data_IF_182558708103
#
_entry.id   IF_182558708103
#
_cell.length_a   1.000
_cell.length_b   1.000
_cell.length_c   1.000
_cell.angle_alpha   90.00
_cell.angle_beta   90.00
_cell.angle_gamma   90.00
#
_symmetry.space_group_name_H-M   'P 1'
#
loop_
_entity.id
_entity.type
_entity.pdbx_description
1 polymer ?
#
# COMPACT_ATOMS: atom_id res chain seq x y z
N UNK A 1 34.45 50.38 -20.68
CA UNK A 1 35.41 49.31 -20.57
C UNK A 1 35.08 48.29 -19.14
N UNK A 2 34.41 48.26 -18.35
CA UNK A 2 33.84 47.90 -17.51
C UNK A 2 32.85 46.68 -17.68
N UNK A 3 31.99 47.54 -18.87
CA UNK A 3 30.72 47.05 -19.38
C UNK A 3 30.76 45.61 -20.26
N UNK A 4 31.39 45.37 -21.08
CA UNK A 4 31.57 44.50 -21.89
C UNK A 4 31.99 42.73 -21.08
N UNK A 5 32.30 43.04 -20.01
CA UNK A 5 32.88 41.81 -19.14
C UNK A 5 31.60 41.42 -18.46
N UNK A 6 30.56 42.68 -17.56
CA UNK A 6 29.55 42.28 -17.25
C UNK A 6 28.48 42.02 -18.07
N UNK A 7 28.50 41.92 -19.33
CA UNK A 7 27.41 41.65 -20.00
C UNK A 7 27.52 39.94 -20.41
N UNK A 8 28.20 39.19 -20.17
CA UNK A 8 28.79 38.09 -20.56
C UNK A 8 28.12 37.13 -19.32
N UNK A 9 28.61 37.58 -18.17
CA UNK A 9 28.52 36.59 -17.00
C UNK A 9 27.01 36.37 -17.09
N UNK A 10 25.97 37.22 -17.15
CA UNK A 10 24.72 37.05 -16.51
C UNK A 10 23.75 36.20 -17.52
N UNK A 11 24.17 36.45 -18.43
CA UNK A 11 23.17 35.50 -19.93
C UNK A 11 23.58 34.23 -19.84
N UNK A 12 24.38 33.35 -19.55
CA UNK A 12 24.48 32.44 -19.83
C UNK A 12 24.02 31.73 -18.28
N UNK A 13 23.83 32.01 -16.86
CA UNK A 13 23.85 31.32 -16.17
C UNK A 13 22.48 31.18 -15.71
N UNK A 14 21.85 32.17 -16.52
CA UNK A 14 20.22 32.56 -16.07
C UNK A 14 19.27 31.27 -17.14
N UNK A 15 20.17 31.15 -18.16
CA UNK A 15 19.32 30.32 -18.93
C UNK A 15 19.49 28.94 -19.28
N UNK A 16 20.63 28.72 -18.06
CA UNK A 16 21.02 27.34 -18.11
C UNK A 16 20.40 26.80 -16.79
N UNK A 17 19.85 27.24 -16.11
CA UNK A 17 18.82 27.18 -15.06
C UNK A 17 17.63 26.52 -16.10
N UNK A 18 17.27 26.28 -16.95
CA UNK A 18 15.58 25.72 -17.48
C UNK A 18 15.31 24.70 -16.44
N UNK A 19 14.46 25.41 -15.68
CA UNK A 19 13.89 25.31 -14.55
C UNK A 19 12.94 23.80 -15.54
N UNK A 20 13.90 22.53 -15.15
CA UNK A 20 12.81 21.48 -15.26
C UNK A 20 11.42 21.31 -14.73
N UNK A 21 10.44 21.70 -15.37
CA UNK A 21 9.22 21.59 -14.69
C UNK A 21 9.48 20.03 -13.81
N UNK A 22 8.82 20.08 -12.67
CA UNK A 22 9.05 18.89 -11.67
C UNK A 22 8.87 17.35 -12.68
N UNK A 23 9.20 17.24 -12.97
CA UNK A 23 8.70 16.00 -13.42
C UNK A 23 7.68 15.01 -12.80
N UNK A 24 6.83 15.61 -12.94
CA UNK A 24 5.41 15.96 -12.04
C UNK A 24 4.64 14.37 -12.58
N UNK A 25 4.47 13.72 -11.57
CA UNK A 25 3.40 13.12 -11.60
C UNK A 25 3.21 11.69 -12.47
N UNK A 26 3.32 10.55 -11.52
CA UNK A 26 3.22 9.30 -12.03
C UNK A 26 3.51 8.26 -13.09
N UNK A 27 4.90 8.38 -12.99
CA UNK A 27 5.29 7.16 -13.67
C UNK A 27 5.91 6.94 -11.52
N UNK A 28 5.23 5.39 -11.47
CA UNK A 28 6.14 4.82 -10.42
C UNK A 28 7.49 4.53 -10.38
N UNK A 29 8.26 5.24 -9.80
CA UNK A 29 9.89 5.18 -9.90
C UNK A 29 10.18 3.94 -10.20
N UNK A 30 10.83 3.34 -11.18
CA UNK A 30 11.19 2.10 -11.28
C UNK A 30 12.01 1.29 -10.49
N UNK A 31 11.95 2.16 -9.16
CA UNK A 31 12.69 1.62 -7.63
C UNK A 31 11.36 1.11 -6.86
N UNK A 32 10.64 1.59 -7.21
CA UNK A 32 9.61 1.18 -6.33
C UNK A 32 8.76 -0.21 -7.17
N UNK A 33 9.15 -0.58 -8.18
CA UNK A 33 8.95 -1.77 -8.94
C UNK A 33 9.05 -2.72 -8.46
N UNK A 34 11.04 -2.24 -8.43
CA UNK A 34 11.65 -3.72 -8.08
C UNK A 34 12.04 -4.07 -6.48
N UNK A 35 11.17 -3.37 -5.36
CA UNK A 35 10.92 -3.46 -4.36
C UNK A 35 10.18 -4.19 -3.75
N UNK A 36 9.19 -4.84 -4.66
CA UNK A 36 8.32 -5.33 -4.30
C UNK A 36 8.52 -7.04 -4.72
N UNK A 37 8.52 -7.98 -4.04
CA UNK A 37 8.84 -9.26 -3.92
C UNK A 37 8.48 -9.71 -5.42
N UNK A 38 9.44 -11.31 -6.26
CA UNK A 38 8.78 -11.41 -7.38
C UNK A 38 7.70 -11.94 -7.51
N UNK A 39 7.65 -13.32 -6.25
CA UNK A 39 6.49 -13.94 -6.09
C UNK A 39 4.93 -13.47 -6.13
N UNK A 40 5.14 -12.10 -5.38
CA UNK A 40 3.54 -11.11 -5.36
C UNK A 40 3.58 -10.98 -6.99
N UNK A 41 4.86 -10.13 -7.41
CA UNK A 41 4.77 -9.88 -9.40
C UNK A 41 3.83 -11.33 -9.90
N UNK A 42 4.01 -12.49 -9.83
CA UNK A 42 4.42 -13.51 -10.29
C UNK A 42 2.08 -14.11 -10.07
N UNK A 43 2.32 -13.74 -8.80
CA UNK A 43 1.07 -14.24 -8.26
C UNK A 43 0.26 -13.13 -8.92
N UNK A 44 0.30 -11.70 -8.63
CA UNK A 44 -0.80 -11.19 -9.41
C UNK A 44 -0.87 -11.27 -11.18
N UNK A 45 0.13 -11.71 -11.67
CA UNK A 45 0.33 -11.24 -12.91
C UNK A 45 -0.07 -13.05 -13.88
N UNK A 46 0.08 -13.98 -13.28
CA UNK A 46 -0.11 -15.18 -13.82
C UNK A 46 -1.81 -15.93 -13.44
N UNK A 47 -1.93 -15.16 -12.07
CA UNK A 47 -3.15 -15.82 -11.17
C UNK A 47 -4.60 -14.60 -12.05
N UNK A 48 -5.83 -15.55 -11.98
CA UNK A 48 -6.91 -15.16 -12.14
C UNK A 48 -7.13 -13.38 -11.72
N UNK A 49 -6.66 -13.03 -10.39
CA UNK A 49 -6.61 -11.52 -9.91
C UNK A 49 -5.77 -10.63 -10.84
N UNK A 50 -4.45 -11.14 -11.45
CA UNK A 50 -3.64 -10.71 -11.85
C UNK A 50 -3.87 -9.94 -13.30
N UNK A 51 -4.85 -10.72 -14.43
CA UNK A 51 -5.94 -10.19 -15.11
C UNK A 51 -6.28 -8.56 -15.18
N UNK A 52 -6.94 -8.47 -13.48
CA UNK A 52 -7.63 -7.17 -13.32
C UNK A 52 -7.19 -6.59 -12.82
N UNK A 53 -6.14 -6.45 -11.93
CA UNK A 53 -5.65 -5.73 -11.46
C UNK A 53 -3.91 -5.39 -11.49
N UNK A 54 -3.86 -4.06 -11.07
CA UNK A 54 -2.41 -3.41 -11.23
C UNK A 54 -1.93 -3.03 -9.84
N UNK A 55 -0.35 -3.36 -9.66
CA UNK A 55 0.28 -2.57 -8.53
C UNK A 55 -0.47 -1.40 -8.71
N UNK A 56 -0.04 -0.87 -7.44
CA UNK A 56 -0.30 0.59 -7.07
C UNK A 56 0.53 1.18 -5.92
N UNK A 57 1.42 2.02 -6.51
CA UNK A 57 2.07 2.70 -5.25
C UNK A 57 2.10 4.08 -4.65
N UNK A 58 1.16 3.98 -4.52
CA UNK A 58 0.59 5.32 -4.20
C UNK A 58 0.65 5.65 -2.79
N UNK A 59 1.14 4.65 -1.82
CA UNK A 59 0.93 4.48 -0.20
C UNK A 59 2.33 3.62 -0.24
N UNK A 60 2.89 4.96 1.07
CA UNK A 60 4.68 3.88 1.60
C UNK A 60 4.43 3.56 2.83
N UNK A 61 5.10 2.37 3.22
CA UNK A 61 5.65 1.22 2.09
C UNK A 61 4.82 0.83 1.21
N UNK A 62 5.75 0.23 -0.34
CA UNK A 62 4.79 -0.17 -1.36
C UNK A 62 3.98 -1.77 -1.18
N UNK A 63 4.72 -2.26 -0.05
CA UNK A 63 4.34 -3.65 0.62
C UNK A 63 4.63 -3.91 1.93
N UNK A 64 3.84 -4.75 2.62
CA UNK A 64 4.08 -5.07 4.22
C UNK A 64 4.07 -7.01 3.98
N UNK A 65 5.34 -7.35 4.91
CA UNK A 65 5.51 -8.56 5.24
C UNK A 65 4.47 -8.92 6.62
N UNK A 66 3.96 -9.82 6.74
CA UNK A 66 3.46 -10.90 7.89
C UNK A 66 2.88 -11.74 7.58
N UNK A 67 2.48 -12.57 8.96
CA UNK A 67 1.44 -14.12 8.76
C UNK A 67 -0.11 -13.08 8.83
N UNK A 68 -0.01 -12.85 7.94
CA UNK A 68 -1.49 -12.06 8.22
C UNK A 68 -2.99 -13.44 8.06
N UNK A 69 -2.78 -14.79 7.63
CA UNK A 69 -3.45 -15.65 7.68
C UNK A 69 -3.55 -16.52 8.93
N UNK A 70 -2.61 -16.11 10.17
CA UNK A 70 -1.69 -17.16 11.43
C UNK A 70 -1.46 -18.99 10.59
N UNK A 71 -1.04 -18.69 9.53
CA UNK A 71 -0.59 -20.32 9.71
C UNK A 71 1.23 -20.22 9.90
N UNK A 72 1.71 -19.00 10.26
CA UNK A 72 3.39 -19.18 10.45
C UNK A 72 3.75 -19.11 9.26
N UNK A 73 3.47 -18.27 8.52
CA UNK A 73 4.70 -18.45 7.20
C UNK A 73 4.05 -16.87 7.02
N UNK A 74 5.51 -16.08 6.04
CA UNK A 74 4.96 -14.65 6.10
C UNK A 74 4.35 -14.69 4.93
N UNK A 75 3.32 -14.07 4.69
CA UNK A 75 2.52 -13.34 3.55
C UNK A 75 2.98 -12.01 3.28
N UNK A 76 2.83 -11.57 1.88
CA UNK A 76 2.73 -10.44 1.52
C UNK A 76 1.61 -9.72 1.09
N UNK A 77 1.46 -8.44 1.49
CA UNK A 77 0.12 -7.36 1.26
C UNK A 77 0.67 -6.09 0.39
N UNK A 78 0.01 -6.28 -0.28
CA UNK A 78 0.48 -5.34 -1.80
C UNK A 78 -0.73 -4.06 -2.16
N UNK A 79 -0.55 -3.06 -2.35
CA UNK A 79 -1.63 -2.34 -2.91
C UNK A 79 -2.18 -2.15 -4.17
N UNK A 80 -3.14 -2.31 -4.63
CA UNK A 80 -3.49 -2.78 -5.91
C UNK A 80 -4.31 -1.76 -6.35
N UNK A 81 -4.94 -1.49 -7.58
CA UNK A 81 -6.06 -0.86 -8.43
C UNK A 81 -6.86 -2.00 -9.46
N UNK A 82 -7.55 -2.02 -9.86
CA UNK A 82 -9.02 -2.73 -10.32
C UNK A 82 -8.59 -1.94 -11.64
N UNK A 83 -8.61 -2.40 -12.35
CA UNK A 83 -8.59 -2.12 -14.26
C UNK A 83 -9.58 -1.46 -14.56
N UNK A 84 -11.15 -2.16 -14.40
CA UNK A 84 -12.02 -1.55 -14.99
C UNK A 84 -12.72 -0.73 -14.18
N UNK A 85 -12.68 -0.20 -13.04
CA UNK A 85 -13.44 0.60 -12.24
C UNK A 85 -12.53 1.64 -11.85
N UNK A 86 -11.16 1.45 -11.48
CA UNK A 86 -10.04 1.66 -10.93
C UNK A 86 -9.99 2.04 -9.57
N UNK A 87 -11.00 1.41 -9.03
CA UNK A 87 -11.04 0.88 -7.59
C UNK A 87 -9.82 0.79 -7.09
N UNK A 88 -9.23 1.25 -5.30
CA UNK A 88 -8.13 0.96 -4.89
C UNK A 88 -8.26 0.10 -3.82
N UNK A 89 -7.25 -1.03 -3.02
CA UNK A 89 -7.41 -1.89 -2.53
C UNK A 89 -6.10 -2.49 -1.86
N UNK A 90 -6.55 -3.67 -1.34
CA UNK A 90 -4.73 -4.53 -0.96
C UNK A 90 -5.29 -6.32 -1.54
N UNK A 91 -4.38 -6.30 -2.14
CA UNK A 91 -4.12 -7.93 -2.37
C UNK A 91 -3.25 -8.43 -1.22
N UNK A 92 -3.51 -9.45 -0.86
CA UNK A 92 -2.57 -10.49 0.12
C UNK A 92 -2.45 -11.95 -0.40
N UNK A 93 -0.96 -12.04 -0.26
CA UNK A 93 -0.63 -13.05 -1.96
C UNK A 93 0.42 -13.83 0.10
N UNK A 94 -0.55 -15.19 -0.03
CA UNK A 94 -0.14 -16.18 0.92
C UNK A 94 1.00 -16.93 0.60
N UNK A 95 1.69 -17.02 1.04
CA UNK A 95 3.00 -18.09 1.66
C UNK A 95 2.49 -19.91 2.55
N UNK A 96 2.94 -20.39 1.49
CA UNK A 96 3.63 -20.94 0.53
C UNK A 96 2.75 -20.63 -0.36
N UNK A 97 1.55 -20.86 -0.96
CA UNK A 97 0.62 -20.91 -1.89
C UNK A 97 0.30 -20.15 -3.07
N UNK A 98 0.90 -19.24 -2.59
CA UNK A 98 0.66 -18.37 -4.02
C UNK A 98 -0.59 -17.81 -4.04
N UNK A 99 -1.69 -18.23 -2.95
CA UNK A 99 -3.29 -17.62 -3.58
C UNK A 99 -3.00 -16.09 -3.04
N UNK A 100 -4.28 -15.61 -3.70
CA UNK A 100 -4.46 -14.28 -3.78
C UNK A 100 -5.71 -13.80 -3.14
N UNK A 101 -5.93 -13.08 -1.78
CA UNK A 101 -6.91 -12.53 -1.47
C UNK A 101 -7.07 -10.96 -1.61
N UNK A 102 -8.25 -9.96 -2.37
CA UNK A 102 -8.43 -9.20 -2.61
C UNK A 102 -9.39 -8.34 -1.69
N UNK A 103 -8.90 -7.47 -1.00
CA UNK A 103 -9.56 -6.87 0.07
C UNK A 103 -10.07 -5.04 -0.37
N UNK A 104 -11.24 -4.28 -0.44
CA UNK A 104 -11.83 -2.75 -1.67
C UNK A 104 -11.16 -3.65 -3.20
N UNK A 105 -10.79 -2.34 -3.77
CA UNK A 105 -10.88 -2.77 -4.89
C UNK A 105 -11.82 -3.39 -5.72
N UNK A 106 -13.18 -3.19 -5.21
CA UNK A 106 -14.25 -3.09 -6.19
C UNK A 106 -15.19 -4.60 -5.09
N UNK A 107 -14.29 -5.18 -4.09
CA UNK A 107 -14.84 -5.99 -2.82
C UNK A 107 -14.78 -5.67 -2.03
N UNK A 108 -16.38 -5.39 -1.17
CA UNK A 108 -16.51 -4.33 0.15
C UNK A 108 -15.74 -5.91 1.36
N UNK A 109 -15.16 -4.80 2.34
CA UNK A 109 -15.25 -5.65 3.84
C UNK A 109 -15.09 -4.24 4.49
N UNK A 110 -16.38 -4.58 5.40
CA UNK A 110 -17.46 -4.42 6.49
C UNK A 110 -17.57 -2.43 6.43
N UNK A 111 -16.87 -1.47 7.16
CA UNK A 111 -16.96 -0.25 6.49
C UNK A 111 -15.49 0.31 6.18
N UNK A 112 -15.00 -0.61 5.66
CA UNK A 112 -14.02 0.12 4.92
C UNK A 112 -14.19 0.35 3.45
N UNK A 113 -15.71 -0.25 2.68
CA UNK A 113 -16.30 -0.23 1.76
C UNK A 113 -15.30 -1.19 0.69
N UNK A 114 -15.90 -0.87 -0.67
CA UNK A 114 -15.15 -1.54 -1.63
C UNK A 114 -14.06 -0.83 -2.51
N UNK A 115 -13.91 0.38 -1.75
CA UNK A 115 -12.78 1.47 -2.61
C UNK A 115 -12.07 2.45 -1.57
N UNK A 116 -10.26 1.66 -1.54
CA UNK A 116 -9.52 2.29 -0.11
C UNK A 116 -8.64 3.41 -0.83
N UNK A 117 -9.80 4.41 -1.91
CA UNK A 117 -9.13 5.82 -1.90
C UNK A 117 -8.60 6.49 -0.79
N UNK A 118 -9.58 6.43 0.02
CA UNK A 118 -9.83 7.21 1.85
C UNK A 118 -8.66 6.80 2.31
N UNK A 119 -7.61 6.06 2.20
CA UNK A 119 -6.24 5.32 2.86
C UNK A 119 -5.65 6.34 2.24
N UNK A 120 -4.45 7.01 3.42
CA UNK A 120 -2.96 7.51 3.52
C UNK A 120 -2.16 6.74 3.92
N UNK A 121 -2.30 5.73 5.35
CA UNK A 121 -1.70 5.28 5.49
C UNK A 121 -1.43 3.72 5.90
N UNK A 122 -0.44 3.00 6.04
CA UNK A 122 -1.09 1.54 6.39
C UNK A 122 0.15 0.76 6.86
N UNK A 123 0.15 0.14 8.19
CA UNK A 123 1.09 -0.88 8.61
C UNK A 123 0.69 -1.63 9.36
N UNK A 124 1.56 -2.84 9.21
CA UNK A 124 1.54 -4.29 10.07
C UNK A 124 1.27 -3.82 11.51
N UNK A 125 -0.12 -4.76 12.23
CA UNK A 125 -0.18 -4.81 13.29
C UNK A 125 -0.31 -5.85 14.08
N UNK A 126 0.93 -6.25 14.75
CA UNK A 126 1.43 -7.54 15.16
C UNK A 126 0.67 -8.23 16.11
N UNK A 127 0.66 -9.30 16.05
CA UNK A 127 -0.26 -10.50 16.75
C UNK A 127 0.40 -10.16 18.14
N UNK A 128 1.80 -9.90 18.34
CA UNK A 128 2.31 -9.91 19.93
C UNK A 128 1.86 -8.67 20.61
N UNK A 129 1.73 -7.55 19.70
CA UNK A 129 1.26 -6.13 20.36
C UNK A 129 0.22 -6.56 20.78
N UNK A 130 -1.04 -7.29 19.87
CA UNK A 130 -2.59 -7.46 20.06
C UNK A 130 -2.03 -8.43 21.82
N UNK A 131 -1.45 -9.00 21.87
CA UNK A 131 -1.45 -10.06 22.90
C UNK A 131 -1.31 -8.91 24.02
N UNK A 132 -0.38 -7.73 24.37
CA UNK A 132 -0.31 -6.77 25.32
C UNK A 132 -0.86 -6.06 25.47
N UNK A 133 -1.50 -6.20 24.17
CA UNK A 133 -3.09 -5.33 24.52
C UNK A 133 -5.05 -5.63 24.76
N UNK A 134 -4.31 -6.29 25.13
CA UNK A 134 -5.56 -7.87 25.21
C UNK A 134 -6.12 -7.21 26.83
N UNK A 135 -6.34 -6.22 27.16
CA UNK A 135 -7.15 -5.50 28.31
C UNK A 135 -7.98 -4.42 27.49
N UNK A 136 -7.45 -3.84 26.28
CA UNK A 136 -8.61 -2.91 25.54
C UNK A 136 -9.73 -3.50 24.74
N UNK A 137 -10.83 -3.31 25.21
CA UNK A 137 -12.22 -3.79 24.37
C UNK A 137 -12.43 -3.59 23.21
N UNK A 138 -11.52 -2.72 22.52
CA UNK A 138 -11.58 -2.56 21.17
C UNK A 138 -10.45 -3.60 19.84
N UNK A 139 -9.36 -4.10 21.14
CA UNK A 139 -8.66 -4.88 20.19
C UNK A 139 -9.03 -6.51 19.80
N UNK A 140 -9.03 -6.83 18.64
CA UNK A 140 -9.85 -8.08 18.55
C UNK A 140 -8.45 -9.41 18.85
N UNK A 141 -8.97 -10.33 18.99
CA UNK A 141 -8.11 -11.68 19.44
C UNK A 141 -7.62 -12.41 17.70
N UNK A 142 -6.50 -11.93 17.93
CA UNK A 142 -5.39 -12.00 16.48
C UNK A 142 -4.82 -13.43 16.33
N UNK A 143 -5.46 -14.10 15.48
CA UNK A 143 -4.63 -15.52 14.50
C UNK A 143 -3.30 -15.06 14.40
N UNK A 144 -3.04 -14.39 13.48
CA UNK A 144 -2.04 -13.68 12.68
C UNK A 144 -1.83 -12.35 13.16
N UNK A 145 -1.16 -11.87 12.14
CA UNK A 145 -0.32 -10.43 12.40
C UNK A 145 -2.24 -9.73 11.50
N UNK A 146 -2.32 -8.19 11.35
CA UNK A 146 -3.22 -7.61 11.32
C UNK A 146 -3.09 -6.77 10.28
N UNK A 147 -3.24 -6.35 9.43
CA UNK A 147 -3.44 -4.47 8.66
C UNK A 147 -4.02 -3.54 9.25
N UNK A 148 -3.16 -3.02 9.93
CA UNK A 148 -3.81 -0.94 10.68
C UNK A 148 -3.55 -0.51 9.29
N UNK A 149 -5.34 -0.27 8.85
CA UNK A 149 -5.36 0.99 7.58
C UNK A 149 -5.55 2.44 8.32
N UNK A 150 -5.64 2.84 8.10
CA UNK A 150 -5.75 4.60 8.49
C UNK A 150 -5.60 5.86 7.17
N UNK A 151 -6.80 7.00 7.23
CA UNK A 151 -6.68 7.94 7.63
C UNK A 151 -6.37 8.63 8.38
N UNK A 152 -5.10 9.52 7.98
CA UNK A 152 -4.69 10.36 8.73
C UNK A 152 -5.86 11.33 9.75
N UNK A 153 -5.40 11.32 10.54
CA UNK A 153 -6.46 12.34 11.45
C UNK A 153 -7.74 12.26 11.76
N UNK A 154 -8.53 10.96 11.16
CA UNK A 154 -9.82 10.88 11.05
C UNK A 154 -10.26 9.68 11.19
N UNK A 155 -9.83 8.50 10.58
CA UNK A 155 -10.33 7.34 10.88
C UNK A 155 -9.41 5.62 10.91
N UNK A 156 -9.32 4.91 11.88
CA UNK A 156 -8.14 4.01 11.73
C UNK A 156 -8.88 2.66 11.80
N UNK A 157 -8.41 1.55 11.16
CA UNK A 157 -9.61 -0.01 11.64
C UNK A 157 -7.88 -1.20 11.54
N UNK A 158 -8.20 -2.36 11.89
CA UNK A 158 -7.84 -3.47 11.75
C UNK A 158 -8.39 -4.09 10.59
N UNK A 159 -7.67 -4.97 9.83
CA UNK A 159 -8.23 -5.71 8.53
C UNK A 159 -7.29 -6.94 9.57
N UNK A 160 -8.15 -8.11 9.69
CA UNK A 160 -7.58 -9.51 10.36
C UNK A 160 -7.77 -10.83 9.82
N UNK A 161 -7.76 -11.67 9.87
CA UNK A 161 -8.18 -13.32 9.34
C UNK A 161 -8.50 -13.65 11.21
N UNK A 162 -10.02 -13.61 10.69
CA UNK A 162 -10.43 -14.21 12.19
C UNK A 162 -11.03 -16.26 11.90
N UNK A 163 -9.70 -16.56 11.05
CA UNK A 163 -10.00 -18.39 10.74
C UNK A 163 -10.69 -18.67 9.73
N UNK A 164 -11.26 -17.84 9.38
CA UNK A 164 -12.54 -17.88 7.89
C UNK A 164 -12.29 -17.12 6.46
N UNK A 165 -12.30 -15.80 7.23
CA UNK A 165 -11.85 -14.50 6.19
C UNK A 165 -11.33 -13.39 6.87
N UNK A 166 -10.86 -12.50 6.09
CA UNK A 166 -10.69 -11.03 6.80
C UNK A 166 -11.76 -10.53 6.87
N UNK A 167 -11.60 -9.64 8.21
CA UNK A 167 -12.73 -8.65 8.52
C UNK A 167 -12.45 -7.67 9.42
N UNK A 168 -12.84 -6.74 9.02
CA UNK A 168 -12.71 -5.11 9.54
C UNK A 168 -13.09 -5.08 10.88
N UNK A 169 -12.31 -4.26 11.90
CA UNK A 169 -12.23 -3.86 13.12
C UNK A 169 -12.41 -2.38 13.42
N UNK A 170 -13.08 -1.61 13.56
CA UNK A 170 -13.13 0.37 13.40
C UNK A 170 -12.15 -0.04 14.67
N UNK A 171 -11.28 0.93 14.90
CA UNK A 171 -10.44 1.27 15.77
C UNK A 171 -10.21 2.96 16.86
N UNK A 172 -10.53 3.73 15.57
CA UNK A 172 -11.45 5.51 16.07
C UNK A 172 -11.58 5.88 14.76
N UNK A 173 -12.30 6.88 15.96
CA UNK A 173 -12.79 7.93 14.22
C UNK A 173 -12.05 8.96 14.93
#
# INVERSE_FOLDING_TARGET
MVTSERGKTYQVDVNTKAITPPDSLSSPSRGAIRDVPDAVKKALTNGSPGKEYDLSFRINPSYLEGDFNGDGKMDVAVFVKERSTGKLGIAIVHSPTEKVTILGAGIGIGNGGDDFEWMDSWQVYSKTRAAHAAGESSVPHLRGDALLVEKSEAASALIYWNGKRYVWSQQGD
#
